data_IF_806016550223
#
_entry.id   IF_806016550223
#
_cell.length_a   1.000
_cell.length_b   1.000
_cell.length_c   1.000
_cell.angle_alpha   90.00
_cell.angle_beta   90.00
_cell.angle_gamma   90.00
#
_symmetry.space_group_name_H-M   'P 1'
#
loop_
_entity.id
_entity.type
_entity.pdbx_description
1 polymer ?
#
# COMPACT_ATOMS: atom_id res chain seq x y z
N UNK A 1 -14.25 -4.06 4.69
CA UNK A 1 -14.65 -4.00 2.98
C UNK A 1 -15.59 -4.80 3.13
N UNK A 2 -17.07 -4.58 2.88
CA UNK A 2 -18.71 -5.30 2.18
C UNK A 2 -18.06 -7.26 1.58
N UNK A 3 -17.06 -6.51 0.71
CA UNK A 3 -16.28 -7.75 -0.56
C UNK A 3 -15.52 -8.72 0.13
N UNK A 4 -14.73 -8.36 0.92
CA UNK A 4 -14.56 -9.52 1.65
C UNK A 4 -14.85 -10.60 2.46
N UNK A 5 -16.40 -10.10 2.68
CA UNK A 5 -17.52 -10.71 3.32
C UNK A 5 -18.12 -12.20 2.09
N UNK A 6 -17.59 -12.01 0.46
CA UNK A 6 -18.02 -12.95 -0.47
C UNK A 6 -17.08 -13.10 -0.52
N UNK A 7 -15.65 -12.75 -0.77
CA UNK A 7 -14.78 -13.48 -0.98
C UNK A 7 -13.38 -13.18 -0.04
N UNK A 8 -13.15 -14.60 0.93
CA UNK A 8 -12.04 -14.20 1.55
C UNK A 8 -10.71 -14.17 0.77
N UNK A 9 -10.05 -13.23 1.63
CA UNK A 9 -8.88 -13.11 1.54
C UNK A 9 -7.95 -13.69 1.56
N UNK A 10 -7.98 -15.01 1.38
CA UNK A 10 -6.92 -16.13 1.10
C UNK A 10 -7.28 -16.76 -0.02
N UNK A 11 -9.10 -16.78 -0.12
CA UNK A 11 -9.19 -16.91 -2.22
C UNK A 11 -8.72 -16.27 -3.14
N UNK A 12 -8.79 -14.71 -2.71
CA UNK A 12 -7.80 -13.80 -3.78
C UNK A 12 -6.65 -13.79 -3.31
N UNK A 13 -5.72 -14.36 -2.63
CA UNK A 13 -4.29 -14.76 -2.90
C UNK A 13 -4.04 -15.26 -2.86
N UNK A 14 -4.90 -17.27 -2.88
CA UNK A 14 -4.38 -18.12 -3.75
C UNK A 14 -5.05 -17.75 -5.27
N UNK A 15 -5.68 -17.21 -5.69
CA UNK A 15 -6.00 -16.93 -7.09
C UNK A 15 -4.76 -15.68 -7.56
N UNK A 16 -4.68 -15.14 -6.97
CA UNK A 16 -2.82 -14.55 -7.19
C UNK A 16 -1.84 -15.17 -7.37
N UNK A 17 -1.74 -16.34 -6.61
CA UNK A 17 -0.44 -16.93 -6.83
C UNK A 17 -0.22 -18.05 -7.45
N UNK A 18 -1.45 -18.47 -8.29
CA UNK A 18 -2.00 -18.96 -9.43
C UNK A 18 -1.75 -18.04 -10.71
N UNK A 19 -1.97 -16.93 -10.80
CA UNK A 19 -2.29 -16.39 -12.04
C UNK A 19 -1.06 -16.34 -12.63
N UNK A 20 -1.26 -16.71 -14.09
CA UNK A 20 0.29 -16.55 -15.13
C UNK A 20 0.86 -15.22 -15.38
N UNK A 21 1.52 -14.72 -14.32
CA UNK A 21 2.38 -13.47 -14.97
C UNK A 21 3.87 -13.56 -15.84
N UNK A 22 3.50 -12.64 -16.73
CA UNK A 22 5.00 -12.58 -17.84
C UNK A 22 6.09 -12.39 -16.58
N UNK A 23 7.37 -12.63 -16.82
CA UNK A 23 8.60 -12.29 -16.02
C UNK A 23 8.77 -11.25 -15.30
N UNK A 24 8.50 -9.89 -16.22
CA UNK A 24 8.51 -8.56 -15.90
C UNK A 24 6.94 -8.31 -15.32
N UNK A 25 5.80 -9.08 -15.23
CA UNK A 25 4.65 -8.32 -14.55
C UNK A 25 4.85 -8.53 -13.20
N UNK A 26 4.16 -7.83 -12.89
CA UNK A 26 3.79 -7.70 -10.82
C UNK A 26 2.40 -7.30 -10.91
N UNK A 27 1.55 -7.91 -10.10
CA UNK A 27 0.55 -7.49 -9.56
C UNK A 27 0.67 -6.21 -8.40
N UNK A 28 -0.39 -5.47 -8.57
CA UNK A 28 -0.01 -3.98 -7.85
C UNK A 28 -1.38 -4.19 -6.85
N UNK A 29 -0.81 -4.23 -5.55
CA UNK A 29 -2.05 -4.14 -4.51
C UNK A 29 -2.33 -2.82 -4.00
N UNK A 30 -3.18 -2.37 -3.80
CA UNK A 30 -3.51 -0.54 -3.36
C UNK A 30 -4.02 -1.09 -1.76
N UNK A 31 -3.15 -0.35 -1.20
CA UNK A 31 -3.66 -0.26 0.16
C UNK A 31 -3.83 1.48 1.10
N UNK A 32 -5.21 0.99 1.52
CA UNK A 32 -5.73 2.85 1.62
C UNK A 32 -5.06 2.81 3.15
N UNK A 33 -4.30 4.24 3.49
CA UNK A 33 -3.84 4.36 4.74
C UNK A 33 -4.59 4.83 5.58
N UNK A 34 -5.60 4.29 6.89
CA UNK A 34 -5.92 5.15 7.70
C UNK A 34 -5.52 5.30 9.27
N UNK A 35 -5.49 6.09 9.41
CA UNK A 35 -4.96 6.37 10.53
C UNK A 35 -5.15 5.73 11.52
N UNK A 36 -4.69 4.83 12.59
CA UNK A 36 -5.02 4.26 13.98
C UNK A 36 -6.00 2.94 13.49
N UNK A 37 -6.09 2.75 12.10
CA UNK A 37 -7.39 1.90 11.86
C UNK A 37 -6.12 0.54 11.00
N UNK A 38 -5.38 0.38 10.60
CA UNK A 38 -4.54 -0.33 9.45
C UNK A 38 -2.86 0.08 9.52
N UNK A 39 -2.61 1.23 10.01
CA UNK A 39 -1.34 1.40 9.47
C UNK A 39 -0.28 1.24 10.52
N UNK A 40 -0.13 0.34 11.22
CA UNK A 40 0.55 -0.27 12.18
C UNK A 40 1.73 -0.98 11.06
N UNK A 41 3.19 -0.85 12.38
CA UNK A 41 4.41 -1.68 12.31
C UNK A 41 3.71 -2.81 11.66
N UNK A 42 3.41 -3.45 12.56
CA UNK A 42 2.33 -5.04 12.57
C UNK A 42 1.23 -5.24 11.23
N UNK A 43 1.00 -4.29 11.21
CA UNK A 43 0.17 -3.87 9.38
C UNK A 43 0.89 -4.67 8.60
N UNK A 44 2.21 -3.58 7.96
CA UNK A 44 2.99 -3.83 7.53
C UNK A 44 3.90 -5.25 7.32
N UNK A 45 3.68 -5.36 8.29
CA UNK A 45 4.37 -7.25 8.63
C UNK A 45 3.67 -7.94 7.92
N UNK A 46 2.34 -7.98 8.56
CA UNK A 46 1.16 -8.77 8.05
C UNK A 46 1.26 -8.68 6.44
N UNK A 47 0.85 -7.15 5.91
CA UNK A 47 1.00 -7.21 4.42
C UNK A 47 2.02 -7.89 3.94
N UNK A 48 3.53 -8.10 3.94
CA UNK A 48 4.91 -8.77 3.83
C UNK A 48 4.34 -9.84 3.97
N UNK A 49 3.91 -10.42 4.98
CA UNK A 49 3.54 -12.08 4.93
C UNK A 49 2.55 -12.69 4.13
N UNK A 50 1.53 -11.81 4.18
CA UNK A 50 0.09 -11.94 2.79
C UNK A 50 0.81 -12.21 1.46
N UNK A 51 1.83 -11.10 1.26
CA UNK A 51 2.17 -11.37 -0.42
C UNK A 51 3.29 -11.79 0.03
N UNK A 52 4.51 -12.69 0.43
CA UNK A 52 5.39 -13.32 0.03
C UNK A 52 4.86 -14.76 -1.06
N UNK A 53 5.87 -14.85 -1.89
CA UNK A 53 5.64 -15.65 -3.11
C UNK A 53 4.48 -15.11 -3.84
N UNK A 54 3.99 -13.87 -3.74
CA UNK A 54 3.53 -13.13 -5.32
C UNK A 54 4.50 -12.18 -5.21
N UNK A 55 4.94 -12.19 -6.71
CA UNK A 55 5.35 -11.22 -7.56
C UNK A 55 4.67 -9.51 -7.83
N UNK A 56 5.01 -9.02 -6.68
CA UNK A 56 4.02 -7.70 -6.59
C UNK A 56 4.48 -6.24 -6.13
N UNK A 57 3.71 -5.73 -5.76
CA UNK A 57 3.76 -4.10 -5.37
C UNK A 57 2.72 -3.52 -5.12
N UNK A 58 3.28 -2.99 -3.64
CA UNK A 58 2.02 -1.98 -2.81
C UNK A 58 2.17 -0.65 -3.16
N UNK A 59 1.36 0.05 -3.51
CA UNK A 59 0.81 1.32 -3.67
C UNK A 59 0.19 1.64 -1.92
N UNK A 60 0.44 2.82 -0.94
CA UNK A 60 0.06 3.12 -0.40
C UNK A 60 -0.61 4.49 -0.50
N UNK A 61 -2.13 4.24 -0.05
CA UNK A 61 -2.77 5.67 -0.89
C UNK A 61 -3.47 6.64 0.31
N UNK A 62 -2.87 7.52 1.20
CA UNK A 62 -3.04 8.19 1.84
C UNK A 62 -4.41 8.46 2.30
N UNK A 63 -5.62 7.90 3.12
CA UNK A 63 -7.10 8.09 3.10
C UNK A 63 -7.77 9.96 2.30
N UNK A 64 -8.18 9.92 2.15
CA UNK A 64 -9.17 11.16 1.57
C UNK A 64 -10.74 11.14 2.28
N UNK A 65 -10.27 12.50 3.06
CA UNK A 65 -11.24 13.14 4.30
C UNK A 65 -12.49 13.43 3.44
N UNK A 66 -12.51 13.65 2.39
CA UNK A 66 -13.63 14.08 1.29
C UNK A 66 -14.79 12.80 1.40
N UNK A 67 -14.44 11.80 1.83
CA UNK A 67 -15.64 10.96 1.30
C UNK A 67 -16.74 10.73 2.27
N UNK A 68 -16.65 11.03 3.07
CA UNK A 68 -17.82 11.46 4.56
C UNK A 68 -17.78 10.24 5.26
N UNK A 69 -16.36 9.63 5.23
CA UNK A 69 -17.05 8.29 6.88
C UNK A 69 -15.92 8.71 7.76
N UNK A 70 -16.02 8.36 8.89
CA UNK A 70 -15.24 8.92 10.03
C UNK A 70 -13.85 8.41 10.30
N UNK A 71 -12.87 8.09 8.98
CA UNK A 71 -11.27 7.93 9.02
C UNK A 71 -10.61 9.14 8.97
N UNK A 72 -9.56 9.17 9.40
CA UNK A 72 -8.59 10.12 9.44
C UNK A 72 -7.49 9.66 8.20
N UNK A 73 -6.84 10.53 7.71
CA UNK A 73 -5.70 10.30 6.53
C UNK A 73 -4.11 9.67 7.94
N UNK A 74 -3.55 9.03 7.68
CA UNK A 74 -2.69 8.46 8.36
C UNK A 74 -1.52 9.75 7.90
N UNK A 75 -0.68 9.87 9.08
CA UNK A 75 0.46 10.87 9.11
C UNK A 75 1.38 10.63 8.07
N UNK A 76 2.03 11.41 7.50
CA UNK A 76 2.84 11.38 6.44
C UNK A 76 3.99 10.72 7.03
N UNK A 77 4.71 10.41 8.28
CA UNK A 77 5.82 9.31 9.12
C UNK A 77 5.29 8.20 9.16
N UNK A 78 3.87 8.39 9.49
CA UNK A 78 3.48 6.81 9.67
C UNK A 78 3.40 6.24 8.41
N UNK A 79 3.09 6.58 7.26
CA UNK A 79 3.50 6.30 5.74
C UNK A 79 4.55 5.80 5.58
N UNK A 80 5.39 6.59 5.88
CA UNK A 80 7.02 6.24 5.32
C UNK A 80 7.56 5.37 6.12
N UNK A 81 7.34 5.35 7.60
CA UNK A 81 7.64 4.30 8.25
C UNK A 81 6.90 2.53 7.96
N UNK A 82 5.72 2.98 7.00
CA UNK A 82 5.02 1.72 6.78
C UNK A 82 5.81 1.16 5.65
N UNK A 83 6.06 2.16 4.69
CA UNK A 83 6.69 2.21 3.54
C UNK A 83 8.19 1.28 3.69
N UNK A 84 8.70 1.53 4.73
CA UNK A 84 10.55 1.45 5.19
C UNK A 84 9.90 -0.05 5.50
N UNK A 85 9.20 -0.46 6.25
CA UNK A 85 9.12 -2.17 6.99
C UNK A 85 8.69 -2.75 5.54
N UNK A 86 7.75 -2.53 4.78
CA UNK A 86 7.43 -3.38 3.17
C UNK A 86 8.58 -3.32 2.65
N UNK A 87 9.51 -2.25 2.43
CA UNK A 87 10.78 -2.43 1.60
C UNK A 87 11.61 -3.53 2.08
N UNK A 88 12.07 -3.08 3.46
CA UNK A 88 12.79 -4.22 4.17
C UNK A 88 12.59 -5.96 4.07
N UNK A 89 11.14 -6.28 3.93
CA UNK A 89 10.99 -7.41 3.48
C UNK A 89 10.78 -7.31 2.10
N UNK A 90 11.15 -6.86 1.26
CA UNK A 90 11.56 -7.21 -0.32
C UNK A 90 10.17 -6.68 -0.79
N UNK A 91 9.44 -6.13 -0.24
CA UNK A 91 8.40 -5.84 -1.03
C UNK A 91 8.15 -4.26 -1.49
N UNK A 92 8.39 -3.86 -2.82
CA UNK A 92 8.51 -2.59 -3.20
C UNK A 92 6.94 -1.69 -3.21
N UNK A 93 7.46 -0.81 -2.70
CA UNK A 93 6.10 -0.02 -1.95
C UNK A 93 6.21 1.30 -2.41
N UNK A 94 5.08 2.21 -3.03
CA UNK A 94 5.02 3.39 -3.76
C UNK A 94 4.21 4.44 -3.36
N UNK A 95 4.16 5.04 -2.60
CA UNK A 95 2.95 6.25 -2.21
C UNK A 95 2.61 6.90 -2.98
N UNK A 96 1.28 6.74 -3.48
CA UNK A 96 0.41 7.26 -4.35
C UNK A 96 -0.55 8.75 -3.32
N UNK A 97 -0.23 10.03 -3.73
CA UNK A 97 -0.06 11.24 -3.52
C UNK A 97 -1.43 11.76 -4.37
N UNK A 98 -3.08 12.20 -3.98
CA UNK A 98 -3.35 12.42 -5.27
C UNK A 98 -2.99 14.30 -5.34
N UNK A 99 -2.53 14.64 -6.80
CA UNK A 99 -1.81 15.99 -7.33
C UNK A 99 -2.63 17.39 -6.32
N UNK A 100 -3.82 17.35 -5.54
CA UNK A 100 -4.60 18.51 -5.64
C UNK A 100 -4.06 18.82 -4.16
N UNK A 101 -3.37 18.05 -3.19
CA UNK A 101 -2.75 18.30 -2.07
C UNK A 101 -1.14 18.89 -1.92
N UNK A 102 -0.80 18.40 -3.12
CA UNK A 102 0.73 18.64 -3.24
C UNK A 102 1.37 20.25 -2.59
N UNK A 103 1.03 20.90 -2.05
CA UNK A 103 1.48 22.58 -2.00
C UNK A 103 1.98 22.45 -0.43
N UNK A 104 2.26 21.55 0.34
CA UNK A 104 2.55 21.80 1.69
C UNK A 104 3.01 20.80 2.55
N UNK A 105 3.36 19.46 1.83
CA UNK A 105 4.33 18.26 2.16
C UNK A 105 5.44 17.77 1.37
N UNK A 106 6.18 18.94 0.19
CA UNK A 106 7.58 18.53 -0.10
C UNK A 106 8.88 18.73 0.46
N UNK A 107 8.91 17.86 1.32
CA UNK A 107 10.55 18.07 2.11
C UNK A 107 10.61 16.28 1.95
N UNK A 108 11.78 16.05 0.98
CA UNK A 108 12.72 15.01 0.88
C UNK A 108 12.29 13.99 -0.46
N UNK A 109 11.99 13.90 -1.39
CA UNK A 109 12.52 13.33 -2.21
C UNK A 109 12.55 13.65 -3.96
N UNK A 110 12.74 14.46 -4.02
CA UNK A 110 13.22 14.97 -5.12
C UNK A 110 14.66 14.41 -5.91
N UNK A 111 14.86 13.75 -6.05
CA UNK A 111 15.72 13.13 -7.12
C UNK A 111 15.77 11.71 -7.13
N UNK A 112 14.59 11.04 -8.68
CA UNK A 112 15.57 10.17 -9.72
C UNK A 112 14.22 10.55 -10.54
N UNK A 113 14.41 12.03 -11.53
CA UNK A 113 14.38 11.69 -12.58
C UNK A 113 15.91 10.79 -13.32
N UNK A 114 15.31 9.63 -13.90
CA UNK A 114 15.82 9.23 -14.87
C UNK A 114 16.11 9.64 -16.28
N UNK A 115 17.77 9.08 -16.61
CA UNK A 115 18.27 8.74 -17.48
C UNK A 115 18.31 10.28 -18.81
#
# INVERSE_FOLDING_TARGET
MPINRKYPLRDLLDACRAYPLRPRERLTFEYVMLDAVNDSDADAERVAKLLAGIPSRVNLIPYNPGDGLPYRPSPLDRVLRFQEVLKRRGVPAFIRISRGRDVMAACGQLSLVGG
#
